data_IF_570721076371
#
_entry.id   IF_570721076371
#
_cell.length_a   1.000
_cell.length_b   1.000
_cell.length_c   1.000
_cell.angle_alpha   90.00
_cell.angle_beta   90.00
_cell.angle_gamma   90.00
#
_symmetry.space_group_name_H-M   'P 1'
#
loop_
_entity.id
_entity.type
_entity.pdbx_description
1 polymer ?
#
# COMPACT_ATOMS: atom_id res chain seq x y z
N UNK A 1 43.80 -8.78 36.80
CA UNK A 1 42.79 -8.01 36.71
C UNK A 1 41.98 -8.89 35.98
N UNK A 2 40.68 -9.15 36.97
CA UNK A 2 39.83 -9.93 36.36
C UNK A 2 38.56 -8.88 35.01
N UNK A 3 38.91 -8.85 34.15
CA UNK A 3 37.76 -8.64 33.54
C UNK A 3 36.26 -8.92 33.43
N UNK A 4 35.64 -8.56 34.18
CA UNK A 4 34.20 -8.84 34.13
C UNK A 4 33.10 -8.17 32.80
N UNK A 5 33.22 -9.11 31.54
CA UNK A 5 31.91 -8.46 30.59
C UNK A 5 30.99 -8.86 30.71
N UNK A 6 30.04 -8.41 31.07
CA UNK A 6 29.03 -8.61 31.52
C UNK A 6 27.74 -8.20 29.96
N UNK A 7 27.74 -9.21 29.67
CA UNK A 7 26.85 -9.10 28.07
C UNK A 7 25.71 -8.87 28.52
N UNK A 8 25.18 -7.51 28.61
CA UNK A 8 23.98 -6.49 28.81
C UNK A 8 23.08 -7.24 27.68
N UNK A 9 22.02 -7.97 28.20
CA UNK A 9 21.41 -8.67 26.90
C UNK A 9 19.96 -7.77 26.89
N UNK A 10 20.35 -6.87 25.82
CA UNK A 10 19.38 -5.73 25.12
C UNK A 10 18.40 -6.66 24.72
N UNK A 11 16.80 -6.54 25.56
CA UNK A 11 15.52 -7.04 24.78
C UNK A 11 15.26 -5.90 23.95
N UNK A 12 15.48 -6.00 22.67
CA UNK A 12 14.88 -5.16 21.67
C UNK A 12 13.27 -5.71 21.92
N UNK A 13 12.20 -4.88 22.39
CA UNK A 13 11.04 -4.51 22.35
C UNK A 13 10.64 -4.10 21.11
N UNK A 14 10.42 -5.14 19.82
CA UNK A 14 9.75 -5.03 19.14
C UNK A 14 8.39 -4.11 18.97
N UNK A 15 8.47 -3.60 19.49
CA UNK A 15 7.05 -2.63 19.08
C UNK A 15 6.31 -2.84 17.91
N UNK A 16 5.16 -3.69 18.13
CA UNK A 16 4.21 -3.78 17.02
C UNK A 16 2.91 -2.79 16.68
N UNK A 17 3.66 -1.95 16.10
CA UNK A 17 2.95 -0.77 15.63
C UNK A 17 1.27 -1.31 15.22
N UNK A 18 0.20 -0.37 16.26
CA UNK A 18 -0.82 -1.08 15.77
C UNK A 18 -1.55 -0.41 14.42
N UNK A 19 -2.18 -1.48 14.06
CA UNK A 19 -2.76 -1.43 12.19
C UNK A 19 -3.62 -0.09 12.20
N UNK A 20 -3.30 0.69 11.41
CA UNK A 20 -3.68 1.99 10.67
C UNK A 20 -4.85 1.96 9.41
N UNK A 21 -5.97 2.62 9.33
CA UNK A 21 -6.67 2.51 8.30
C UNK A 21 -5.86 3.57 7.34
N UNK A 22 -5.80 3.52 5.77
CA UNK A 22 -5.87 4.23 5.04
C UNK A 22 -6.98 4.18 3.82
N UNK A 23 -7.65 5.22 3.26
CA UNK A 23 -8.39 5.82 2.26
C UNK A 23 -7.62 5.73 1.30
N UNK A 24 -8.02 5.50 -0.03
CA UNK A 24 -7.54 5.90 -1.21
C UNK A 24 -8.35 5.02 -2.72
N UNK A 25 -7.51 5.42 -3.48
CA UNK A 25 -7.53 4.41 -4.80
C UNK A 25 -6.67 3.72 -4.99
N UNK A 26 -6.96 2.22 -5.29
CA UNK A 26 -5.64 1.28 -5.79
C UNK A 26 -5.35 1.84 -6.77
N UNK A 27 -3.48 2.27 -7.34
CA UNK A 27 -3.52 2.39 -8.57
C UNK A 27 -2.21 1.42 -8.62
N UNK A 28 -0.74 1.87 -9.58
CA UNK A 28 0.69 1.33 -9.39
C UNK A 28 1.27 2.48 -8.93
N UNK A 29 2.51 2.40 -8.70
CA UNK A 29 3.54 2.90 -8.02
C UNK A 29 4.45 4.05 -9.34
N UNK A 30 3.67 3.81 -10.62
CA UNK A 30 4.24 4.88 -11.63
C UNK A 30 3.00 5.46 -12.15
N UNK A 31 1.40 5.42 -12.02
CA UNK A 31 0.60 6.16 -12.81
C UNK A 31 0.50 7.13 -11.64
N UNK A 32 0.33 6.29 -10.27
CA UNK A 32 -0.39 7.56 -9.10
C UNK A 32 -1.72 7.64 -9.25
N UNK A 33 -1.99 9.20 -9.02
CA UNK A 33 -2.83 9.83 -9.73
C UNK A 33 -3.45 10.22 -11.36
N UNK A 34 -2.56 9.66 -12.00
CA UNK A 34 -1.93 10.25 -13.31
C UNK A 34 -2.57 9.00 -14.08
N UNK A 35 -3.75 8.67 -14.18
CA UNK A 35 -5.19 7.60 -14.60
C UNK A 35 -5.16 8.42 -16.08
N UNK A 36 -4.80 8.58 -17.05
CA UNK A 36 -4.83 9.25 -18.38
C UNK A 36 -3.64 9.47 -19.46
N UNK A 37 -2.27 8.58 -19.21
CA UNK A 37 -1.80 8.54 -20.21
C UNK A 37 -1.96 7.77 -21.35
N UNK A 38 -2.70 6.93 -21.11
CA UNK A 38 -3.55 5.88 -22.28
C UNK A 38 -4.72 6.65 -22.49
N UNK A 39 -4.75 7.34 -23.68
CA UNK A 39 -6.38 7.55 -24.30
C UNK A 39 -7.44 6.46 -25.00
N UNK A 40 -8.58 6.29 -24.10
CA UNK A 40 -9.11 5.09 -24.51
C UNK A 40 -8.89 3.92 -23.43
N UNK A 41 -8.43 3.93 -22.89
CA UNK A 41 -8.23 2.39 -21.97
C UNK A 41 -8.57 2.70 -20.36
N UNK A 42 -9.28 1.70 -20.22
CA UNK A 42 -9.87 1.52 -18.72
C UNK A 42 -8.98 1.52 -17.67
N UNK A 43 -8.88 2.57 -16.69
CA UNK A 43 -8.17 2.52 -15.61
C UNK A 43 -7.37 1.10 -15.25
N UNK A 44 -8.18 0.21 -14.99
CA UNK A 44 -8.21 -1.22 -14.24
C UNK A 44 -7.36 -1.77 -15.31
N UNK A 45 -7.09 -1.38 -16.78
CA UNK A 45 -6.77 -2.66 -17.64
C UNK A 45 -4.96 -1.54 -17.84
N UNK A 46 -5.17 -0.07 -17.37
CA UNK A 46 -3.60 0.46 -17.60
C UNK A 46 -3.21 0.16 -16.87
N UNK A 47 -3.47 0.13 -15.12
CA UNK A 47 -2.79 -0.55 -13.96
C UNK A 47 -2.23 -2.31 -14.76
N UNK A 48 -2.80 -2.86 -15.17
CA UNK A 48 -2.72 -4.12 -15.30
C UNK A 48 -1.07 -4.19 -15.64
N UNK A 49 -1.59 -3.46 -16.66
CA UNK A 49 -0.42 -3.24 -17.89
C UNK A 49 1.52 -2.70 -17.10
N UNK A 50 1.05 -1.61 -16.64
CA UNK A 50 1.88 -1.32 -15.93
C UNK A 50 2.59 -1.94 -14.48
N UNK A 51 1.92 -2.98 -14.17
CA UNK A 51 2.29 -3.84 -13.34
C UNK A 51 3.25 -5.26 -13.71
N UNK A 52 2.65 -5.28 -14.88
CA UNK A 52 3.51 -6.63 -15.88
C UNK A 52 4.93 -6.12 -16.37
N UNK A 53 4.90 -4.33 -16.53
CA UNK A 53 6.26 -3.87 -16.91
C UNK A 53 6.89 -3.21 -15.57
N UNK A 54 7.00 -4.19 -14.75
CA UNK A 54 8.11 -3.79 -13.25
C UNK A 54 7.18 -3.26 -12.47
N UNK A 55 6.27 -2.17 -12.61
CA UNK A 55 5.53 -1.63 -11.32
C UNK A 55 5.03 -2.44 -10.53
N UNK A 56 4.67 -1.79 -8.97
CA UNK A 56 3.82 -2.82 -7.87
C UNK A 56 2.29 -1.80 -7.75
N UNK A 57 1.41 -2.59 -7.21
CA UNK A 57 -0.01 -1.98 -6.72
C UNK A 57 0.32 -1.05 -5.35
N UNK A 58 -0.12 -0.01 -5.49
CA UNK A 58 0.29 0.90 -4.30
C UNK A 58 -1.41 2.00 -4.23
N UNK A 59 -1.72 2.52 -3.19
CA UNK A 59 -2.68 3.24 -2.48
C UNK A 59 -2.72 4.62 -3.08
N UNK A 60 -3.05 5.28 -3.73
CA UNK A 60 -3.26 6.84 -3.61
C UNK A 60 -3.91 7.78 -2.61
N UNK A 61 -3.84 8.01 -1.96
CA UNK A 61 -4.57 8.46 -0.88
C UNK A 61 -5.19 9.82 -1.13
N UNK A 62 -4.54 10.17 -2.20
CA UNK A 62 -5.15 11.79 -2.83
C UNK A 62 -3.73 12.70 -2.38
N UNK A 63 -2.62 12.42 -2.00
CA UNK A 63 -1.49 13.02 -1.68
C UNK A 63 -0.05 12.19 -2.01
N UNK A 64 0.38 10.58 -1.78
CA UNK A 64 0.81 10.34 -1.54
C UNK A 64 0.67 8.91 -2.60
N UNK A 65 1.52 8.30 -2.93
CA UNK A 65 1.70 6.80 -3.87
C UNK A 65 1.91 5.73 -2.71
N UNK A 66 1.38 5.40 -1.79
CA UNK A 66 1.69 3.91 -0.84
C UNK A 66 1.87 2.35 -1.41
N UNK A 67 2.69 1.87 -1.52
CA UNK A 67 2.96 0.53 -1.93
C UNK A 67 2.30 -0.24 -1.15
N UNK A 68 1.50 -1.58 -1.59
CA UNK A 68 0.59 -1.91 -0.99
C UNK A 68 1.81 -3.86 -0.89
N UNK A 69 1.96 -4.26 0.44
CA UNK A 69 2.30 -5.56 0.55
C UNK A 69 1.80 -6.35 0.08
N UNK A 70 0.29 -6.91 -0.36
CA UNK A 70 -0.46 -7.77 -0.75
C UNK A 70 -1.16 -6.77 -1.91
N UNK A 71 0.19 -7.10 -3.28
CA UNK A 71 -0.26 -7.14 -4.36
C UNK A 71 -1.57 -7.78 -4.88
N UNK A 72 -1.39 -9.14 -4.68
CA UNK A 72 -2.57 -10.06 -4.93
C UNK A 72 -4.03 -9.86 -4.51
N UNK A 73 -4.28 -9.74 -3.63
CA UNK A 73 -5.44 -8.87 -3.07
C UNK A 73 -6.12 -7.04 -4.01
N UNK A 74 -5.23 -6.27 -3.61
CA UNK A 74 -4.48 -5.27 -4.57
C UNK A 74 -5.18 -5.28 -5.85
N UNK A 75 -4.82 -5.98 -6.79
CA UNK A 75 -4.77 -6.52 -8.24
C UNK A 75 -6.73 -7.31 -8.56
N UNK A 76 -7.78 -7.25 -7.45
CA UNK A 76 -8.62 -7.08 -7.33
C UNK A 76 -9.83 -6.04 -7.31
N UNK A 77 -9.16 -4.80 -6.74
CA UNK A 77 -9.17 -3.62 -6.47
C UNK A 77 -9.28 -2.55 -6.93
N UNK A 78 -7.93 -2.66 -8.10
CA UNK A 78 -7.95 -1.46 -9.30
C UNK A 78 -8.52 -0.47 -9.79
N UNK A 79 -8.37 0.41 -9.93
CA UNK A 79 -8.69 2.01 -9.87
C UNK A 79 -10.20 2.04 -9.07
N UNK A 80 -10.11 1.03 -7.97
CA UNK A 80 -11.34 1.30 -7.12
C UNK A 80 -10.71 1.99 -5.73
N UNK A 81 -12.02 2.87 -5.10
CA UNK A 81 -11.94 3.41 -3.81
C UNK A 81 -11.87 2.43 -2.87
N UNK A 82 -10.71 2.26 -1.64
CA UNK A 82 -10.78 1.05 -1.02
C UNK A 82 -10.20 1.56 0.66
N UNK A 83 -10.80 1.20 1.84
CA UNK A 83 -10.54 0.90 2.64
C UNK A 83 -9.05 0.13 3.20
N UNK A 84 -7.49 0.33 2.79
CA UNK A 84 -6.76 -0.31 3.54
C UNK A 84 -6.24 -0.13 4.84
N UNK A 85 -6.41 -1.44 5.56
CA UNK A 85 -5.83 -1.14 7.30
C UNK A 85 -4.84 -2.45 7.02
N UNK A 86 -3.43 -1.71 7.65
CA UNK A 86 -2.06 -2.34 7.66
C UNK A 86 -1.03 -0.84 8.47
N UNK A 87 -0.23 -1.63 8.80
CA UNK A 87 1.10 -0.80 9.22
C UNK A 87 1.93 0.16 8.09
N UNK A 88 1.95 1.22 8.34
CA UNK A 88 2.62 1.84 7.77
C UNK A 88 4.40 1.98 7.49
N UNK A 89 5.23 1.62 6.94
CA UNK A 89 6.58 1.50 6.55
C UNK A 89 6.85 2.93 5.91
N UNK A 90 7.36 3.71 6.50
CA UNK A 90 7.71 5.08 6.01
C UNK A 90 9.24 5.38 5.16
N UNK A 91 10.00 4.25 5.70
CA UNK A 91 11.12 4.34 4.94
C UNK A 91 11.14 3.61 3.59
N UNK A 92 10.23 2.71 3.62
CA UNK A 92 9.84 2.44 2.09
C UNK A 92 8.34 2.61 1.34
N UNK A 93 8.00 3.34 2.30
CA UNK A 93 6.64 4.22 1.51
C UNK A 93 6.04 2.72 1.61
N UNK A 94 5.63 1.96 2.35
CA UNK A 94 4.88 0.61 1.99
C UNK A 94 3.72 0.78 3.22
N UNK A 95 2.63 0.48 3.14
CA UNK A 95 1.93 -0.47 3.72
C UNK A 95 1.78 -1.61 3.57
N UNK A 96 2.46 -2.55 4.82
CA UNK A 96 2.05 -3.77 5.20
C UNK A 96 0.73 -4.27 5.48
N UNK A 97 -0.53 -4.73 4.05
CA UNK A 97 -1.63 -5.08 4.10
C UNK A 97 -2.08 -5.96 5.29
N UNK A 98 -2.90 -5.47 6.12
CA UNK A 98 -3.92 -7.09 7.25
C UNK A 98 -5.22 -6.62 6.06
N UNK A 99 -6.39 -5.86 5.65
CA UNK A 99 -7.12 -5.99 5.24
C UNK A 99 -7.45 -4.73 4.24
N UNK A 100 -7.91 -5.33 2.98
CA UNK A 100 -8.73 -4.07 1.93
C UNK A 100 -10.18 -4.57 1.93
N UNK A 101 -10.49 -3.03 1.91
CA UNK A 101 -12.52 -3.35 1.70
C UNK A 101 -12.75 -2.66 1.08
N UNK A 102 -13.89 -2.40 -0.14
CA UNK A 102 -14.36 -1.63 -0.83
C UNK A 102 -14.82 -0.45 0.23
N UNK A 103 -14.92 0.97 -0.24
CA UNK A 103 -16.08 1.72 0.01
C UNK A 103 -17.04 1.59 -0.66
N UNK A 104 -18.07 1.13 -0.63
CA UNK A 104 -19.12 0.98 -1.17
C UNK A 104 -19.94 2.62 -0.79
N UNK A 105 -19.57 3.50 -2.41
CA UNK A 105 -19.91 4.94 -2.41
C UNK A 105 -21.39 4.72 -2.80
N UNK A 106 -22.21 4.80 -2.13
CA UNK A 106 -23.45 4.89 -1.89
C UNK A 106 -23.96 5.34 -3.52
N UNK A 107 -24.79 4.28 -3.75
CA UNK A 107 -25.30 4.89 -5.69
C UNK A 107 -25.99 6.03 -5.52
N UNK A 108 -25.38 7.37 -6.16
CA UNK A 108 -26.15 8.84 -6.27
C UNK A 108 -26.39 8.90 -7.37
N UNK A 109 -27.48 7.63 -7.88
CA UNK A 109 -28.56 8.26 -9.35
C UNK A 109 -28.30 9.15 -10.40
#
# INVERSE_FOLDING_TARGET
MKLRVILGLAAALMGTAAPNTFTGVITDTMCGARHGMMKDQPDDQCIRICVKGSSEYALFDGNAVLKLSDQKSAANFSARRVKVTGTYNEKTKTIKVVSIEPIVQGENK
#
